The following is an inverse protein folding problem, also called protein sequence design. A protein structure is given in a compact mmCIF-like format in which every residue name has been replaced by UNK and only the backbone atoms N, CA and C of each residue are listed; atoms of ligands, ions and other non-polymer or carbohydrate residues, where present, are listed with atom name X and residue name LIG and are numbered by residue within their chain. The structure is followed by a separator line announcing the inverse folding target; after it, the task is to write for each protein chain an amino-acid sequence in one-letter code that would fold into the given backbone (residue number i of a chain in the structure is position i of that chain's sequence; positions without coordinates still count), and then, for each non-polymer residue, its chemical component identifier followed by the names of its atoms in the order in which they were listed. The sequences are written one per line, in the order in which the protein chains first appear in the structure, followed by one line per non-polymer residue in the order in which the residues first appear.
data_IF_311270808471
#
_entry.id   IF_311270808471
#
_cell.length_a   1.000
_cell.length_b   1.000
_cell.length_c   1.000
_cell.angle_alpha   90.00
_cell.angle_beta   90.00
_cell.angle_gamma   90.00
#
_symmetry.space_group_name_H-M   'P 1'
#
loop_
_entity.id
_entity.type
_entity.pdbx_description
1 polymer ?
#
# COMPACT_ATOMS: atom_id res chain seq x y z
N UNK A 1 7.56 53.93 -36.13
CA UNK A 1 7.03 52.57 -36.00
C UNK A 1 7.15 52.33 -34.75
N UNK A 2 5.92 52.18 -33.64
CA UNK A 2 5.65 51.84 -32.65
C UNK A 2 5.39 50.84 -32.24
N UNK A 3 6.37 50.14 -31.14
CA UNK A 3 6.31 48.67 -30.79
C UNK A 3 6.44 49.14 -29.05
N UNK A 4 5.42 48.71 -27.90
CA UNK A 4 5.12 48.71 -26.68
C UNK A 4 5.05 47.13 -26.18
N UNK A 5 6.00 46.87 -26.13
CA UNK A 5 5.35 46.19 -24.24
C UNK A 5 5.26 44.68 -24.73
N UNK A 6 5.06 43.97 -23.03
CA UNK A 6 5.94 43.56 -22.69
C UNK A 6 6.38 41.81 -22.33
N UNK A 7 7.90 41.33 -21.71
CA UNK A 7 7.75 40.29 -21.29
C UNK A 7 9.17 39.32 -20.65
N UNK A 8 9.88 40.21 -19.79
CA UNK A 8 10.76 39.13 -18.71
C UNK A 8 11.66 38.30 -19.40
N UNK A 9 12.97 37.87 -19.85
CA UNK A 9 14.34 37.77 -18.52
C UNK A 9 13.94 36.54 -17.84
N UNK A 10 15.00 35.04 -17.75
CA UNK A 10 16.01 35.74 -17.04
C UNK A 10 17.09 35.15 -18.04
N UNK A 11 18.47 35.39 -18.20
CA UNK A 11 19.53 34.43 -18.70
C UNK A 11 20.54 33.47 -17.76
N UNK A 12 21.19 32.40 -18.07
CA UNK A 12 22.05 31.51 -17.69
C UNK A 12 22.97 32.17 -16.50
N UNK A 13 23.56 31.51 -15.63
CA UNK A 13 25.08 31.37 -14.97
C UNK A 13 24.81 29.78 -14.36
N UNK A 14 25.96 29.03 -15.41
CA UNK A 14 26.45 27.78 -15.07
C UNK A 14 27.59 28.81 -14.37
N UNK A 15 28.66 28.17 -12.81
CA UNK A 15 29.33 26.97 -13.36
C UNK A 15 29.53 26.32 -12.06
N UNK A 16 29.64 25.20 -12.22
CA UNK A 16 30.78 23.88 -11.11
C UNK A 16 30.59 23.80 -9.98
N UNK A 17 30.99 22.65 -9.84
CA UNK A 17 31.59 21.63 -8.55
C UNK A 17 31.91 20.28 -9.40
N UNK A 18 32.81 19.60 -9.36
CA UNK A 18 33.35 18.80 -9.79
C UNK A 18 32.69 17.45 -8.86
N UNK A 19 32.30 16.32 -9.37
CA UNK A 19 33.20 14.87 -9.87
C UNK A 19 32.41 14.15 -10.65
N UNK A 20 33.67 13.49 -11.48
CA UNK A 20 33.30 12.25 -12.58
C UNK A 20 33.48 10.83 -11.85
N UNK A 21 32.88 10.49 -11.79
CA UNK A 21 32.68 8.58 -11.29
C UNK A 21 32.27 7.89 -12.60
N UNK A 22 33.07 7.56 -13.52
CA UNK A 22 32.27 6.39 -14.67
C UNK A 22 31.15 5.27 -14.21
N UNK A 23 29.84 5.15 -14.93
CA UNK A 23 29.70 4.62 -15.23
C UNK A 23 29.79 3.08 -15.30
N UNK A 24 30.11 1.92 -14.03
CA UNK A 24 30.66 0.70 -13.59
C UNK A 24 29.02 -0.04 -13.91
N UNK A 25 28.58 -0.99 -15.01
CA UNK A 25 27.64 -2.03 -15.02
C UNK A 25 27.09 -2.73 -13.67
N UNK A 26 26.25 -2.86 -13.12
CA UNK A 26 25.97 -3.85 -11.94
C UNK A 26 24.38 -3.98 -10.97
N UNK A 27 23.58 -3.65 -12.49
CA UNK A 27 22.13 -3.63 -11.97
C UNK A 27 21.59 -5.08 -12.09
N UNK A 28 21.69 -5.69 -10.90
CA UNK A 28 20.54 -7.34 -11.05
C UNK A 28 19.39 -6.88 -10.70
N UNK A 29 18.54 -6.37 -12.02
CA UNK A 29 17.33 -6.10 -12.29
C UNK A 29 16.51 -7.48 -11.96
N UNK A 30 16.13 -7.62 -10.94
CA UNK A 30 14.94 -9.23 -11.37
C UNK A 30 13.94 -8.50 -11.82
N UNK A 31 14.01 -9.14 -12.83
CA UNK A 31 12.47 -8.66 -13.64
C UNK A 31 11.00 -8.97 -13.16
N UNK A 32 10.26 -8.35 -13.62
CA UNK A 32 9.21 -8.76 -13.48
C UNK A 32 8.74 -7.98 -14.91
N UNK A 33 8.37 -8.61 -15.96
CA UNK A 33 8.07 -7.72 -17.56
C UNK A 33 6.60 -7.66 -17.20
N UNK A 34 6.23 -6.44 -16.66
CA UNK A 34 4.82 -5.95 -17.49
C UNK A 34 4.92 -4.67 -18.41
N UNK A 35 4.48 -5.12 -19.52
CA UNK A 35 4.59 -4.20 -20.89
C UNK A 35 3.71 -3.04 -20.86
N UNK A 36 4.62 -2.03 -21.36
CA UNK A 36 4.49 -0.66 -21.54
C UNK A 36 2.46 -0.73 -22.54
N UNK A 37 2.05 -1.03 -22.38
CA UNK A 37 1.04 -0.18 -23.03
C UNK A 37 0.37 0.22 -22.40
N UNK A 38 0.33 1.99 -22.66
CA UNK A 38 -0.52 3.25 -22.21
C UNK A 38 -1.91 3.28 -23.45
N UNK A 39 -3.04 2.88 -22.76
CA UNK A 39 -4.34 2.88 -23.13
C UNK A 39 -5.65 3.40 -22.85
N UNK A 40 -6.46 3.75 -23.12
CA UNK A 40 -7.44 4.18 -21.88
C UNK A 40 -8.20 3.31 -21.24
N UNK A 41 -7.68 2.26 -21.44
CA UNK A 41 -8.46 0.84 -20.66
C UNK A 41 -6.57 0.96 -19.34
N UNK A 42 -6.32 1.04 -19.20
CA UNK A 42 -4.97 1.28 -18.25
C UNK A 42 -5.04 1.30 -16.88
N UNK A 43 -5.96 1.83 -16.34
CA UNK A 43 -6.42 2.74 -14.96
C UNK A 43 -7.05 1.43 -14.16
N UNK A 44 -8.20 1.34 -15.02
CA UNK A 44 -9.20 0.32 -14.40
C UNK A 44 -8.84 -1.51 -13.84
N UNK A 45 -8.03 -1.56 -14.99
CA UNK A 45 -7.07 -3.11 -14.74
C UNK A 45 -6.18 -3.24 -13.82
N UNK A 46 -5.39 -2.17 -13.52
CA UNK A 46 -4.32 -1.65 -12.27
C UNK A 46 -5.15 -0.97 -10.94
N UNK A 47 -6.34 -0.86 -10.88
CA UNK A 47 -7.10 -0.23 -9.95
C UNK A 47 -7.45 -1.85 -9.42
N UNK A 48 -8.23 -2.06 -9.90
CA UNK A 48 -8.83 -4.06 -10.05
C UNK A 48 -7.78 -4.71 -9.49
N UNK A 49 -6.45 -4.63 -9.52
CA UNK A 49 -5.36 -5.75 -9.40
C UNK A 49 -5.23 -5.44 -8.10
N UNK A 50 -4.73 -3.65 -8.00
CA UNK A 50 -4.32 -2.92 -6.52
C UNK A 50 -5.64 -3.23 -5.73
N UNK A 51 -6.84 -3.06 -5.83
CA UNK A 51 -7.66 -3.75 -4.86
C UNK A 51 -7.99 -5.13 -4.22
N UNK A 52 -7.55 -6.01 -5.46
CA UNK A 52 -7.07 -7.28 -5.47
C UNK A 52 -5.89 -7.89 -4.15
N UNK A 53 -5.39 -6.55 -4.14
CA UNK A 53 -4.06 -7.11 -3.76
C UNK A 53 -4.15 -7.28 -2.28
N UNK A 54 -4.95 -5.50 -1.86
CA UNK A 54 -5.06 -5.18 -0.64
C UNK A 54 -6.23 -5.87 -0.27
N UNK A 55 -7.13 -6.65 -0.65
CA UNK A 55 -7.82 -7.34 -0.10
C UNK A 55 -7.68 -8.54 0.49
N UNK A 56 -6.46 -8.86 -0.51
CA UNK A 56 -6.06 -10.31 -0.38
C UNK A 56 -4.82 -10.35 0.95
N UNK A 57 -4.32 -8.87 1.04
CA UNK A 57 -3.44 -8.39 2.37
C UNK A 57 -4.14 -8.53 2.97
N UNK A 58 -5.20 -7.57 3.69
CA UNK A 58 -6.00 -7.48 4.43
C UNK A 58 -6.43 -9.12 5.37
N UNK A 59 -6.82 -9.73 5.10
CA UNK A 59 -7.97 -11.32 4.72
C UNK A 59 -6.27 -11.92 5.44
N UNK A 60 -5.10 -11.98 5.22
CA UNK A 60 -4.16 -12.22 5.55
C UNK A 60 -3.35 -11.78 7.05
N UNK A 61 -3.35 -10.50 6.77
CA UNK A 61 -3.20 -9.62 8.31
C UNK A 61 -3.69 -10.09 9.25
N UNK A 62 -5.53 -9.93 9.13
CA UNK A 62 -6.55 -10.46 10.30
C UNK A 62 -6.64 -11.88 10.77
N UNK A 63 -6.14 -12.96 9.96
CA UNK A 63 -5.99 -13.69 10.18
C UNK A 63 -4.72 -14.73 10.86
N UNK A 64 -3.77 -13.70 10.70
CA UNK A 64 -2.75 -14.01 11.17
C UNK A 64 -2.65 -13.47 12.28
N UNK A 65 -3.30 -12.49 12.73
CA UNK A 65 -3.58 -11.28 13.88
C UNK A 65 -4.67 -12.33 14.84
N UNK A 66 -5.57 -13.40 14.09
CA UNK A 66 -6.18 -14.33 15.29
C UNK A 66 -5.24 -15.44 15.60
N UNK A 67 -4.58 -16.00 15.21
CA UNK A 67 -3.58 -16.67 15.20
C UNK A 67 -2.74 -16.32 16.13
N UNK A 68 -1.97 -15.28 16.44
CA UNK A 68 -1.87 -14.65 17.28
C UNK A 68 -2.26 -14.52 18.68
N UNK A 69 -3.50 -14.52 18.80
CA UNK A 69 -4.37 -14.06 20.13
C UNK A 69 -5.17 -15.46 20.47
N UNK A 70 -4.45 -16.23 21.62
CA UNK A 70 -4.88 -17.18 22.33
C UNK A 70 -6.41 -16.85 22.87
N UNK A 71 -6.36 -15.67 23.71
CA UNK A 71 -7.86 -15.16 24.42
C UNK A 71 -7.72 -13.55 23.46
N UNK A 72 -8.88 -13.51 23.49
CA UNK A 72 -9.34 -12.26 22.39
C UNK A 72 -9.40 -11.09 23.77
N UNK A 73 -8.48 -10.83 24.49
CA UNK A 73 -8.83 -9.68 25.50
C UNK A 73 -8.37 -8.48 24.50
N UNK A 74 -8.64 -7.15 25.07
CA UNK A 74 -8.15 -5.89 24.44
C UNK A 74 -6.23 -5.95 24.25
N UNK A 75 -5.93 -6.56 25.89
CA UNK A 75 -4.38 -6.43 25.87
C UNK A 75 -3.53 -7.17 24.87
N UNK A 76 -4.47 -8.42 24.84
CA UNK A 76 -3.93 -9.25 24.22
C UNK A 76 -3.72 -8.84 22.52
N UNK A 77 -5.42 -8.46 22.20
CA UNK A 77 -4.88 -8.32 20.99
C UNK A 77 -4.34 -6.87 20.50
N UNK A 78 -3.99 -6.26 21.28
CA UNK A 78 -3.28 -4.85 21.28
C UNK A 78 -1.90 -5.31 21.09
N UNK A 79 -1.42 -5.95 21.81
CA UNK A 79 -0.10 -6.24 22.10
C UNK A 79 0.45 -7.30 20.66
N UNK A 80 -0.12 -8.46 20.12
CA UNK A 80 -0.16 -8.91 18.80
C UNK A 80 -0.53 -8.15 17.85
N UNK A 81 -1.53 -6.64 17.38
CA UNK A 81 -0.99 -5.79 16.70
C UNK A 81 -0.19 -5.27 16.46
N UNK A 82 1.01 -5.38 17.57
CA UNK A 82 1.84 -4.18 17.74
C UNK A 82 3.28 -5.27 16.58
N UNK A 83 3.03 -6.60 16.39
CA UNK A 83 4.61 -7.47 16.18
C UNK A 83 3.82 -7.67 15.13
N UNK A 84 2.25 -8.03 14.79
CA UNK A 84 1.63 -8.34 13.66
C UNK A 84 2.55 -7.78 12.08
N UNK A 85 2.97 -6.61 11.59
CA UNK A 85 3.23 -6.44 10.59
C UNK A 85 4.40 -6.37 10.45
N UNK A 86 5.62 -7.23 11.52
CA UNK A 86 6.97 -7.97 11.47
C UNK A 86 6.45 -9.31 10.77
N UNK A 87 5.72 -10.08 10.87
CA UNK A 87 5.12 -11.14 10.09
C UNK A 87 5.04 -11.52 8.49
N UNK A 88 4.10 -10.18 8.64
CA UNK A 88 4.38 -9.91 6.86
C UNK A 88 5.09 -9.88 5.88
N UNK A 89 5.08 -10.39 4.53
CA UNK A 89 5.74 -10.68 3.35
C UNK A 89 6.22 -8.75 3.33
N UNK A 90 7.78 -8.59 2.73
CA UNK A 90 8.34 -7.53 2.66
C UNK A 90 7.15 -6.07 1.93
N UNK A 91 6.46 -6.61 0.83
CA UNK A 91 5.80 -6.07 0.05
C UNK A 91 4.57 -5.66 0.57
N UNK A 92 4.02 -6.00 1.54
CA UNK A 92 2.79 -6.39 2.37
C UNK A 92 2.88 -5.21 4.26
N UNK A 93 3.96 -4.64 4.23
CA UNK A 93 4.52 -4.29 5.68
C UNK A 93 3.66 -2.64 5.89
N UNK A 94 4.00 -1.79 4.73
CA UNK A 94 3.70 -0.86 4.54
C UNK A 94 1.95 -0.38 4.62
N UNK A 95 1.73 -1.51 4.04
CA UNK A 95 0.04 -1.35 4.27
C UNK A 95 -0.69 -1.99 5.76
N UNK A 96 -0.16 -2.72 5.90
CA UNK A 96 0.15 -3.93 7.03
C UNK A 96 -0.34 -2.39 8.56
N UNK A 97 1.37 -2.10 8.29
CA UNK A 97 1.27 -0.44 9.22
C UNK A 97 0.52 0.45 9.36
N UNK A 98 0.00 0.68 7.75
CA UNK A 98 -1.35 1.91 8.01
C UNK A 98 -2.43 1.51 8.64
N UNK A 99 -2.61 0.69 8.04
CA UNK A 99 -4.25 -0.63 8.75
C UNK A 99 -4.24 -1.05 9.82
N UNK A 100 -3.40 -1.09 10.31
CA UNK A 100 -3.08 -1.19 12.28
C UNK A 100 -2.85 0.24 12.75
N UNK A 101 -2.02 1.11 12.31
CA UNK A 101 -2.64 2.19 12.82
C UNK A 101 -3.85 2.95 13.08
N UNK A 102 -4.60 2.66 11.51
CA UNK A 102 -5.92 3.42 11.42
C UNK A 102 -6.92 3.15 12.54
N UNK A 103 -6.87 1.44 12.38
CA UNK A 103 -7.97 0.59 12.39
C UNK A 103 -8.51 0.06 13.89
N UNK A 104 -6.88 -0.41 14.78
CA UNK A 104 -6.46 -0.94 15.72
C UNK A 104 -8.08 -0.90 17.10
N UNK A 105 -8.53 0.11 16.94
CA UNK A 105 -9.69 -0.23 18.22
C UNK A 105 -10.52 -0.62 17.47
N UNK A 106 -10.79 -0.58 16.28
CA UNK A 106 -12.21 -1.36 15.59
C UNK A 106 -11.64 -2.49 15.07
N UNK A 107 -10.56 -3.09 15.30
CA UNK A 107 -9.61 -4.46 15.26
C UNK A 107 -9.93 -5.14 16.13
N UNK A 108 -10.29 -4.44 17.31
CA UNK A 108 -10.00 -5.29 18.96
C UNK A 108 -11.26 -5.31 18.96
N UNK A 109 -12.47 -4.65 19.11
CA UNK A 109 -14.04 -4.90 18.89
C UNK A 109 -13.97 -6.17 18.24
N UNK A 110 -13.36 -6.05 16.57
CA UNK A 110 -14.09 -7.24 15.64
C UNK A 110 -13.63 -8.32 16.28
N UNK A 111 -12.50 -8.14 16.97
CA UNK A 111 -11.52 -9.43 17.08
C UNK A 111 -12.83 -10.24 18.23
N UNK A 112 -12.80 -9.67 19.37
CA UNK A 112 -13.36 -10.06 20.52
C UNK A 112 -14.86 -10.47 20.64
N UNK A 113 -15.69 -9.75 19.28
CA UNK A 113 -17.19 -9.95 18.31
C UNK A 113 -16.52 -11.09 17.88
N UNK A 114 -15.70 -11.93 17.45
CA UNK A 114 -15.30 -12.83 16.90
C UNK A 114 -15.87 -12.86 15.01
N UNK A 115 -15.75 -12.15 14.88
CA UNK A 115 -15.80 -11.56 13.54
C UNK A 115 -14.51 -12.13 12.31
N UNK A 116 -15.32 -12.73 11.65
CA UNK A 116 -14.22 -13.18 10.49
C UNK A 116 -13.76 -12.58 9.71
N UNK A 117 -12.49 -13.19 9.11
CA UNK A 117 -11.59 -12.14 8.37
C UNK A 117 -11.95 -11.80 7.40
N UNK A 118 -13.10 -11.53 6.64
CA UNK A 118 -13.78 -11.72 5.71
C UNK A 118 -14.55 -10.30 5.72
N UNK A 119 -15.46 -10.60 6.80
CA UNK A 119 -16.50 -9.66 7.92
C UNK A 119 -15.52 -7.98 7.79
N UNK A 120 -14.50 -8.16 8.58
CA UNK A 120 -13.45 -7.03 8.74
C UNK A 120 -12.73 -6.80 8.09
N UNK A 121 -12.36 -7.27 7.33
CA UNK A 121 -12.14 -6.51 5.37
C UNK A 121 -13.13 -5.84 4.58
N UNK A 122 -13.94 -6.77 4.89
CA UNK A 122 -15.32 -5.71 4.42
C UNK A 122 -15.84 -4.82 4.90
N UNK A 123 -15.87 -4.56 6.74
CA UNK A 123 -16.22 -3.63 7.26
C UNK A 123 -15.05 -2.53 7.30
N UNK A 124 -13.97 -2.71 7.28
CA UNK A 124 -12.81 -1.53 7.14
C UNK A 124 -13.03 -1.15 5.61
N UNK A 125 -13.40 -1.45 4.78
CA UNK A 125 -13.92 -1.04 3.26
C UNK A 125 -12.78 -1.48 2.63
N UNK A 126 -11.94 -2.57 2.78
CA UNK A 126 -10.81 -2.82 1.82
C UNK A 126 -11.00 -3.97 0.85
N UNK A 127 -11.73 -5.06 1.42
CA UNK A 127 -12.69 -5.86 0.28
C UNK A 127 -13.78 -5.31 0.45
N UNK A 128 -14.41 -5.93 -0.90
CA UNK A 128 -15.99 -5.37 -1.23
C UNK A 128 -16.70 -6.66 -0.82
N UNK A 129 -18.13 -6.53 -0.13
CA UNK A 129 -18.67 -7.46 -0.01
C UNK A 129 -18.56 -8.63 -1.48
N UNK A 130 -18.90 -9.89 -1.08
CA UNK A 130 -19.06 -11.30 -2.07
C UNK A 130 -20.79 -11.09 -2.33
N UNK A 131 -20.80 -10.68 -3.51
CA UNK A 131 -22.02 -10.65 -4.14
C UNK A 131 -22.20 -12.45 -4.38
N UNK A 132 -23.32 -12.86 -3.63
CA UNK A 132 -23.88 -14.05 -3.74
C UNK A 132 -24.46 -14.48 -5.00
N UNK A 133 -24.53 -15.69 -5.62
CA UNK A 133 -25.68 -15.88 -6.79
C UNK A 133 -26.90 -15.24 -5.88
N UNK A 134 -27.95 -14.59 -6.96
CA UNK A 134 -29.21 -14.53 -7.07
C UNK A 134 -29.81 -15.76 -7.17
#
# INVERSE_FOLDING_TARGET
MLLGNPGLVISRLSPEYYDLVTAHLGDKEQSCPCLAQEGPQGDLFTKTQKLGFRCKTCLRMIQTLKDMVKEPTKENISDAATRLCRRMEPRRRDFCLKTIRRYLPRLIQYIMGRKTAQEICVDIRICKPSVGPL
#
